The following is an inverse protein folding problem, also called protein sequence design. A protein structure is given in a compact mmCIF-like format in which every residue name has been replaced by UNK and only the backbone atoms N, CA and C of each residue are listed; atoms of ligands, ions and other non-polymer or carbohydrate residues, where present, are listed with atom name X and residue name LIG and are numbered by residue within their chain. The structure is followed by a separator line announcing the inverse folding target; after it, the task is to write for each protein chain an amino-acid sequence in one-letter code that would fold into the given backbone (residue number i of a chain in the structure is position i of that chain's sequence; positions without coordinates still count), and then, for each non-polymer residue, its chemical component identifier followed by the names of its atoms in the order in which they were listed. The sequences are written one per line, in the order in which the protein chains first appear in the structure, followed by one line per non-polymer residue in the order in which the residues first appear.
data_IF_363809059868
#
_entry.id   IF_363809059868
#
_cell.length_a   1.000
_cell.length_b   1.000
_cell.length_c   1.000
_cell.angle_alpha   90.00
_cell.angle_beta   90.00
_cell.angle_gamma   90.00
#
_symmetry.space_group_name_H-M   'P 1'
#
loop_
_entity.id
_entity.type
_entity.pdbx_description
1 polymer ?
#
# COMPACT_ATOMS: atom_id res chain seq x y z
N UNK A 1 -10.71 2.98 32.80
CA UNK A 1 -10.53 1.37 32.76
C UNK A 1 -8.84 0.27 33.13
N UNK A 2 -8.35 1.00 33.83
CA UNK A 2 -7.05 0.39 34.66
C UNK A 2 -6.65 -1.07 33.65
N UNK A 3 -5.97 -1.47 32.96
CA UNK A 3 -5.69 -2.48 32.33
C UNK A 3 -4.44 -2.89 32.95
N UNK A 4 -4.83 -4.35 33.55
CA UNK A 4 -3.54 -4.87 34.05
C UNK A 4 -2.43 -5.54 33.63
N UNK A 5 -1.14 -5.28 33.41
CA UNK A 5 0.12 -5.64 32.25
C UNK A 5 -0.17 -7.60 32.67
N UNK A 6 0.06 -8.12 31.84
CA UNK A 6 0.24 -10.03 32.11
C UNK A 6 1.06 -10.34 30.46
N UNK A 7 1.20 -10.78 30.77
CA UNK A 7 2.62 -11.52 29.56
C UNK A 7 1.87 -12.80 29.46
N UNK A 8 1.55 -12.94 28.20
CA UNK A 8 1.32 -14.16 27.18
C UNK A 8 2.13 -14.63 26.52
N UNK A 9 2.57 -15.87 27.08
CA UNK A 9 3.10 -16.74 25.96
C UNK A 9 3.16 -18.26 25.39
N UNK A 10 2.68 -18.15 24.04
CA UNK A 10 2.23 -19.93 23.49
C UNK A 10 3.07 -19.94 22.91
N UNK A 11 2.98 -21.18 22.99
CA UNK A 11 4.96 -22.06 22.13
C UNK A 11 4.17 -23.26 21.71
N UNK A 12 3.77 -24.04 20.65
CA UNK A 12 3.49 -24.86 20.02
C UNK A 12 1.98 -25.50 20.67
N UNK A 13 1.05 -24.73 20.43
CA UNK A 13 0.04 -23.88 20.77
C UNK A 13 -0.99 -24.10 19.69
N UNK A 14 -2.36 -24.63 19.08
CA UNK A 14 -3.21 -24.10 18.30
C UNK A 14 -4.17 -23.87 18.84
N UNK A 15 -4.44 -21.69 18.54
CA UNK A 15 -5.36 -20.89 19.16
C UNK A 15 -6.13 -20.73 18.50
N UNK A 16 -6.56 -21.80 17.11
CA UNK A 16 -7.29 -21.10 16.01
C UNK A 16 -8.94 -21.14 17.06
N UNK A 17 -8.98 -19.82 16.14
CA UNK A 17 -10.90 -19.01 16.89
C UNK A 17 -11.18 -18.60 18.22
N UNK A 18 -9.55 -18.34 18.92
CA UNK A 18 -9.15 -17.89 19.89
C UNK A 18 -9.82 -16.22 19.69
N UNK A 19 -9.94 -15.25 20.45
CA UNK A 19 -10.54 -13.61 20.73
C UNK A 19 -9.89 -13.30 21.43
N UNK A 20 -9.40 -11.55 20.94
CA UNK A 20 -8.83 -10.69 21.82
C UNK A 20 -9.76 -9.44 21.78
N UNK A 21 -10.21 -9.15 22.33
CA UNK A 21 -11.41 -7.93 22.69
C UNK A 21 -10.62 -6.86 23.83
N UNK A 22 -10.42 -6.05 23.57
CA UNK A 22 -10.20 -4.85 24.34
C UNK A 22 -9.01 -4.84 25.03
N UNK A 23 -7.90 -5.37 24.41
CA UNK A 23 -6.89 -5.65 24.70
C UNK A 23 -5.25 -4.88 24.19
N UNK A 24 -4.59 -4.35 24.65
CA UNK A 24 -3.48 -3.72 24.30
C UNK A 24 -2.52 -4.61 24.35
N UNK A 25 -2.01 -4.50 23.17
CA UNK A 25 -1.71 -6.00 22.87
C UNK A 25 0.05 -5.17 21.47
N UNK A 26 0.80 -4.19 22.03
CA UNK A 26 1.59 -3.56 21.63
C UNK A 26 2.58 -4.47 22.06
N UNK A 27 3.85 -4.81 20.70
CA UNK A 27 5.10 -5.19 20.96
C UNK A 27 4.88 -6.85 20.62
N UNK A 28 3.51 -7.25 20.45
CA UNK A 28 3.41 -8.93 20.49
C UNK A 28 4.85 -9.20 19.22
N UNK A 29 5.47 -10.10 19.11
CA UNK A 29 6.62 -10.96 18.71
C UNK A 29 5.50 -12.07 18.38
N UNK A 30 5.48 -12.14 16.87
CA UNK A 30 5.19 -13.92 16.05
C UNK A 30 6.29 -14.38 15.06
N UNK A 31 6.43 -15.48 15.40
CA UNK A 31 7.33 -16.39 14.89
C UNK A 31 7.25 -17.88 14.64
N UNK A 32 7.35 -17.87 13.46
CA UNK A 32 6.46 -19.24 12.69
C UNK A 32 5.04 -19.34 13.35
N UNK A 33 4.16 -18.41 13.15
CA UNK A 33 2.80 -18.43 13.51
C UNK A 33 1.66 -18.43 12.20
N UNK A 34 0.62 -19.20 12.24
CA UNK A 34 -0.25 -18.90 10.95
C UNK A 34 -1.07 -18.36 11.34
N UNK A 35 -1.22 -16.98 10.99
CA UNK A 35 -2.72 -15.65 10.70
C UNK A 35 -3.56 -15.96 9.43
N UNK A 36 -3.68 -17.66 8.63
CA UNK A 36 -4.24 -17.60 7.82
C UNK A 36 -5.77 -17.03 8.29
N UNK A 37 -6.60 -16.64 7.67
CA UNK A 37 -7.76 -15.97 8.09
C UNK A 37 -8.38 -15.30 9.26
N UNK A 38 -7.24 -14.99 9.42
CA UNK A 38 -6.97 -13.54 10.73
C UNK A 38 -8.23 -12.35 10.55
N UNK A 39 -9.02 -11.96 11.31
CA UNK A 39 -9.83 -10.69 10.96
C UNK A 39 -9.09 -10.04 12.01
N UNK A 40 -8.73 -9.15 11.47
CA UNK A 40 -8.21 -7.49 12.50
C UNK A 40 -9.12 -6.24 12.58
N UNK A 41 -10.01 -5.71 13.42
CA UNK A 41 -10.97 -4.64 13.39
C UNK A 41 -10.64 -3.64 14.36
N UNK A 42 -10.55 -2.36 13.95
CA UNK A 42 -10.33 -1.55 14.95
C UNK A 42 -9.10 -1.44 15.39
N UNK A 43 -8.00 -2.14 14.77
CA UNK A 43 -6.96 -2.14 15.70
C UNK A 43 -6.11 -1.07 15.56
N UNK A 44 -5.34 -0.74 16.06
CA UNK A 44 -3.96 0.19 15.81
C UNK A 44 -3.15 -0.56 15.40
N UNK A 45 -2.12 -0.26 14.43
CA UNK A 45 -1.38 -1.48 13.31
C UNK A 45 0.17 -0.84 13.43
N UNK A 46 0.08 0.78 14.11
CA UNK A 46 1.17 1.82 13.31
C UNK A 46 2.66 1.10 13.59
N UNK A 47 3.54 1.42 12.87
CA UNK A 47 4.38 0.87 13.56
C UNK A 47 4.83 -0.65 13.08
N UNK A 48 4.14 -1.52 12.80
CA UNK A 48 4.25 -2.89 12.80
C UNK A 48 4.92 -3.33 11.74
N UNK A 49 6.03 -3.78 11.60
CA UNK A 49 6.94 -4.43 10.45
C UNK A 49 6.87 -6.02 10.26
N UNK A 50 6.39 -6.41 9.24
CA UNK A 50 5.84 -7.75 8.56
C UNK A 50 7.29 -7.96 7.70
N UNK A 51 8.05 -9.16 7.69
CA UNK A 51 8.80 -9.42 7.33
C UNK A 51 8.70 -11.48 7.03
N UNK A 52 9.18 -11.39 5.90
CA UNK A 52 8.72 -12.86 5.22
C UNK A 52 7.69 -13.69 5.57
N UNK A 53 6.36 -12.38 5.29
CA UNK A 53 5.32 -12.90 5.13
C UNK A 53 4.46 -13.67 4.08
N UNK A 54 3.20 -14.07 4.33
CA UNK A 54 3.11 -14.43 2.71
C UNK A 54 1.36 -13.88 3.04
N UNK A 55 1.59 -12.82 1.93
CA UNK A 55 -0.06 -12.05 2.04
C UNK A 55 -0.89 -12.35 1.02
N UNK A 56 -0.47 -13.42 0.11
CA UNK A 56 -1.42 -13.66 -0.87
C UNK A 56 -3.43 -13.70 -0.47
N UNK A 57 -3.45 -12.94 -1.29
CA UNK A 57 -5.62 -12.69 -0.72
C UNK A 57 -5.91 -12.04 0.21
N UNK A 58 -4.74 -11.47 0.70
CA UNK A 58 -4.65 -10.33 1.87
C UNK A 58 -6.10 -8.98 1.73
N UNK A 59 -6.79 -8.60 2.64
CA UNK A 59 -7.57 -7.56 2.18
C UNK A 59 -7.37 -6.25 3.46
N UNK A 60 -7.29 -5.29 2.37
CA UNK A 60 -7.35 -4.02 3.37
C UNK A 60 -7.74 -3.01 2.75
N UNK A 61 -9.42 -2.54 3.75
CA UNK A 61 -10.58 -1.82 3.50
C UNK A 61 -10.66 -0.72 4.69
N UNK A 62 -10.90 0.49 4.78
CA UNK A 62 -11.10 1.61 5.64
C UNK A 62 -9.74 1.49 6.59
N UNK A 63 -8.45 1.72 5.85
CA UNK A 63 -7.24 1.78 6.42
C UNK A 63 -6.54 3.04 6.30
N UNK A 64 -6.16 3.32 7.48
CA UNK A 64 -5.23 4.90 6.91
C UNK A 64 -3.70 3.78 6.39
N UNK A 65 -3.57 4.19 5.33
CA UNK A 65 -2.12 3.46 4.68
C UNK A 65 -0.79 4.71 4.88
N UNK A 66 -1.08 6.03 5.16
CA UNK A 66 -0.42 6.92 5.35
C UNK A 66 1.21 6.42 5.60
N UNK A 67 2.39 6.92 5.38
CA UNK A 67 3.73 5.88 5.05
C UNK A 67 4.17 4.83 5.32
N UNK A 68 2.98 3.92 4.33
CA UNK A 68 3.30 2.87 4.11
C UNK A 68 4.63 1.97 3.20
N UNK A 69 5.23 1.51 3.62
CA UNK A 69 6.59 1.41 2.76
C UNK A 69 6.27 -0.32 2.40
N UNK A 70 6.37 -0.75 1.07
CA UNK A 70 5.90 -2.19 0.49
C UNK A 70 7.48 -2.31 -0.19
N UNK A 71 8.74 -3.02 0.35
CA UNK A 71 9.97 -3.19 -0.51
C UNK A 71 10.29 -4.68 -0.99
N UNK A 72 10.79 -5.12 -1.95
CA UNK A 72 10.91 -6.54 -2.14
C UNK A 72 9.67 -7.38 -2.50
N UNK A 73 8.77 -7.31 -2.59
CA UNK A 73 7.57 -7.34 -2.75
C UNK A 73 6.79 -7.92 -3.87
N UNK A 74 5.94 -9.19 -3.73
CA UNK A 74 5.93 -10.03 -5.25
C UNK A 74 4.16 -9.12 -5.06
N UNK A 75 3.96 -8.15 -6.45
CA UNK A 75 2.47 -7.35 -6.30
C UNK A 75 1.78 -8.10 -7.42
N UNK A 76 2.07 -8.77 -7.65
CA UNK A 76 1.29 -10.10 -9.44
C UNK A 76 -0.06 -9.73 -9.15
N UNK A 77 -0.68 -9.21 -9.44
CA UNK A 77 -2.39 -9.28 -9.33
C UNK A 77 -2.83 -8.58 -8.87
N UNK A 78 -2.15 -7.54 -7.67
CA UNK A 78 -2.99 -6.26 -6.33
C UNK A 78 -3.94 -5.58 -7.61
N UNK A 79 -5.07 -5.49 -6.56
CA UNK A 79 -5.69 -4.61 -7.16
C UNK A 79 -5.82 -3.02 -6.07
N UNK A 80 -5.10 -2.28 -6.44
CA UNK A 80 -5.06 -1.28 -5.51
C UNK A 80 -6.36 0.05 -6.13
N UNK A 81 -7.39 0.30 -5.40
CA UNK A 81 -8.35 1.10 -5.81
C UNK A 81 -8.84 2.06 -5.09
N UNK A 82 -9.83 3.14 -5.05
CA UNK A 82 -10.44 4.23 -4.09
C UNK A 82 -9.60 4.37 -3.11
N UNK A 83 -8.14 4.52 -3.49
CA UNK A 83 -6.99 4.95 -2.47
C UNK A 83 -6.98 6.91 -3.25
N UNK A 84 -6.34 7.54 -2.16
CA UNK A 84 -6.49 8.81 -1.95
C UNK A 84 -5.33 9.44 -0.98
N UNK A 85 -4.71 10.88 -1.24
CA UNK A 85 -3.96 11.56 -0.34
C UNK A 85 -4.98 11.92 0.84
N UNK A 86 -5.32 11.85 2.17
CA UNK A 86 -6.29 13.01 2.93
C UNK A 86 -5.75 14.46 2.55
N UNK A 87 -7.56 14.78 2.41
CA UNK A 87 -7.67 15.98 2.23
C UNK A 87 -7.76 17.04 3.32
N UNK A 88 -7.38 18.23 3.66
CA UNK A 88 -7.36 19.02 4.82
C UNK A 88 -9.02 18.85 5.00
N UNK A 89 -9.04 18.63 6.41
CA UNK A 89 -10.87 18.38 7.33
C UNK A 89 -10.90 16.51 6.88
N UNK A 90 -10.14 15.76 6.83
CA UNK A 90 -10.70 14.66 6.92
C UNK A 90 -10.09 13.92 8.29
N UNK A 91 -10.80 13.21 8.72
CA UNK A 91 -10.48 12.49 10.34
C UNK A 91 -8.81 12.41 10.23
N UNK A 92 -8.18 11.74 9.29
CA UNK A 92 -6.73 11.20 9.15
C UNK A 92 -6.51 12.19 8.43
N UNK A 93 -6.63 13.37 8.22
CA UNK A 93 -5.55 14.43 7.30
C UNK A 93 -4.24 14.42 8.42
N UNK A 94 -3.19 14.61 8.05
CA UNK A 94 -1.85 14.81 9.09
C UNK A 94 -1.18 16.02 8.14
N UNK A 95 -1.24 17.27 8.38
CA UNK A 95 -0.56 18.19 7.66
C UNK A 95 1.05 17.98 7.58
N UNK A 96 1.77 16.61 8.25
CA UNK A 96 3.25 16.72 7.85
C UNK A 96 3.46 15.71 7.05
N UNK A 97 2.22 14.84 6.78
CA UNK A 97 2.02 14.05 5.41
C UNK A 97 1.66 14.46 4.30
N UNK A 98 0.17 15.39 4.37
CA UNK A 98 -0.03 15.89 3.49
C UNK A 98 0.49 16.41 1.99
N UNK A 99 0.16 15.79 1.51
CA UNK A 99 0.43 16.06 0.02
C UNK A 99 1.74 15.38 -0.35
N UNK A 100 2.48 14.24 0.29
CA UNK A 100 3.51 13.33 0.11
C UNK A 100 2.65 12.58 -1.18
N UNK A 101 3.48 12.33 -2.59
CA UNK A 101 2.75 11.44 -3.49
C UNK A 101 2.90 10.24 -3.06
N UNK A 102 2.49 9.55 -3.89
CA UNK A 102 2.45 8.23 -3.94
C UNK A 102 3.52 7.82 -5.15
N UNK A 103 4.47 7.10 -4.45
CA UNK A 103 5.69 6.92 -5.86
C UNK A 103 5.87 5.10 -5.48
N UNK A 104 6.48 5.52 -7.23
CA UNK A 104 6.91 3.74 -7.50
C UNK A 104 7.97 3.92 -8.06
N UNK A 105 9.21 3.47 -7.58
CA UNK A 105 10.41 3.69 -7.43
C UNK A 105 10.83 2.33 -7.84
N UNK A 106 11.86 1.83 -9.07
CA UNK A 106 12.30 0.40 -9.30
C UNK A 106 11.45 -0.52 -8.91
N UNK A 107 10.19 -0.25 -9.81
CA UNK A 107 9.05 -1.20 -9.82
C UNK A 107 8.87 -1.42 -11.18
N UNK A 108 8.47 -3.03 -11.43
CA UNK A 108 7.71 -3.43 -13.08
C UNK A 108 6.24 -3.48 -13.21
N UNK A 109 6.02 -2.50 -13.62
CA UNK A 109 4.41 -2.12 -14.23
C UNK A 109 4.06 -2.61 -15.44
N UNK A 110 4.42 -3.51 -15.80
CA UNK A 110 4.30 -3.95 -17.84
C UNK A 110 3.10 -4.41 -17.38
N UNK A 111 2.01 -3.96 -18.20
CA UNK A 111 0.72 -4.36 -18.58
C UNK A 111 0.08 -3.91 -17.70
N UNK A 112 0.05 -2.74 -16.57
CA UNK A 112 -0.56 -2.54 -15.59
C UNK A 112 -1.42 -1.34 -16.56
N UNK A 113 -2.60 -0.91 -15.70
CA UNK A 113 -3.90 -0.11 -16.79
C UNK A 113 -4.08 1.30 -15.19
N UNK A 114 -4.34 2.22 -15.33
CA UNK A 114 -3.92 3.45 -14.80
C UNK A 114 -5.62 4.04 -15.13
N UNK A 115 -6.69 4.28 -15.26
CA UNK A 115 -7.90 4.59 -15.49
C UNK A 115 -8.82 5.22 -14.44
N UNK A 116 -9.42 5.94 -14.95
CA UNK A 116 -10.49 7.31 -14.06
C UNK A 116 -9.29 7.71 -12.48
N UNK A 117 -8.35 7.97 -12.92
CA UNK A 117 -7.23 8.83 -11.58
C UNK A 117 -7.07 10.24 -12.02
N UNK A 118 -7.10 10.62 -10.40
CA UNK A 118 -6.71 12.03 -11.44
C UNK A 118 -4.60 11.81 -11.22
N UNK A 119 -4.13 12.54 -12.58
CA UNK A 119 -3.18 12.24 -12.94
C UNK A 119 -2.37 13.39 -12.85
N UNK A 120 -2.85 14.35 -12.51
CA UNK A 120 -1.98 16.02 -12.33
C UNK A 120 -0.81 15.72 -11.21
N UNK A 121 -0.05 16.46 -11.76
CA UNK A 121 1.23 15.89 -11.08
C UNK A 121 2.00 15.12 -11.28
N UNK A 122 1.60 14.27 -11.81
CA UNK A 122 2.34 12.49 -12.03
C UNK A 122 3.46 13.16 -12.63
N UNK A 123 4.78 12.46 -12.79
CA UNK A 123 5.58 13.29 -13.45
C UNK A 123 6.13 11.16 -13.53
N UNK A 124 6.58 10.90 -14.79
CA UNK A 124 7.25 9.67 -15.33
C UNK A 124 8.46 10.24 -15.64
N UNK A 125 9.93 10.05 -15.47
CA UNK A 125 11.04 10.17 -15.73
C UNK A 125 12.54 8.46 -15.67
N UNK A 126 13.08 8.66 -16.29
CA UNK A 126 13.81 7.69 -16.58
C UNK A 126 13.48 6.16 -16.66
N UNK A 127 12.33 5.89 -17.79
CA UNK A 127 11.13 4.85 -17.68
C UNK A 127 11.25 4.25 -19.15
N UNK A 128 10.92 2.95 -19.08
CA UNK A 128 10.94 2.39 -20.40
C UNK A 128 9.49 2.45 -20.57
N UNK A 129 9.69 3.68 -21.68
CA UNK A 129 8.02 3.92 -21.90
C UNK A 129 7.59 3.05 -23.20
N UNK A 130 8.33 2.04 -23.73
CA UNK A 130 8.36 1.17 -25.00
C UNK A 130 6.43 0.51 -24.59
N UNK A 131 5.39 0.66 -25.61
CA UNK A 131 4.07 0.39 -26.13
C UNK A 131 3.13 1.22 -24.75
N UNK A 132 3.87 2.27 -24.17
CA UNK A 132 3.54 3.34 -23.11
C UNK A 132 2.02 3.63 -23.92
N UNK A 133 0.69 4.05 -23.63
CA UNK A 133 -0.66 4.71 -24.16
C UNK A 133 -0.81 6.00 -23.01
N UNK A 134 -1.06 6.38 -23.84
CA UNK A 134 -2.06 8.06 -23.16
C UNK A 134 -3.44 8.20 -23.94
N UNK A 135 -4.90 7.95 -23.55
CA UNK A 135 -5.78 7.51 -24.10
C UNK A 135 -6.08 6.53 -25.58
N UNK A 136 -5.13 5.87 -25.80
CA UNK A 136 -4.86 4.87 -26.59
C UNK A 136 -4.20 5.42 -27.69
N UNK A 137 -3.38 6.22 -27.66
CA UNK A 137 -2.14 7.08 -28.17
C UNK A 137 -0.45 6.27 -27.89
N UNK A 138 0.47 6.15 -29.02
CA UNK A 138 1.08 5.32 -28.03
C UNK A 138 2.00 7.09 -27.58
N UNK A 139 2.66 7.08 -26.59
CA UNK A 139 3.39 7.86 -25.78
C UNK A 139 4.31 8.20 -26.97
N UNK A 140 5.49 7.30 -27.36
CA UNK A 140 6.43 7.11 -28.21
C UNK A 140 6.60 8.08 -29.60
N UNK A 141 5.27 8.15 -30.21
CA UNK A 141 4.40 9.26 -31.66
C UNK A 141 4.10 10.35 -30.49
N UNK A 142 3.72 10.34 -29.40
CA UNK A 142 3.18 12.00 -28.58
C UNK A 142 4.99 12.55 -28.75
N UNK A 143 5.96 12.25 -28.41
CA UNK A 143 7.32 12.91 -28.28
C UNK A 143 8.02 13.42 -29.89
N UNK A 144 7.33 11.82 -30.54
CA UNK A 144 8.16 12.52 -31.98
C UNK A 144 7.43 13.92 -32.39
N UNK A 145 6.22 13.43 -32.29
CA UNK A 145 5.73 14.77 -32.60
C UNK A 145 5.89 16.21 -32.26
N UNK A 146 5.71 16.25 -31.26
CA UNK A 146 6.32 16.79 -30.30
C UNK A 146 7.60 17.55 -30.68
N UNK A 147 8.65 17.10 -31.25
CA UNK A 147 10.28 17.19 -31.24
C UNK A 147 9.66 17.81 -32.35
N UNK A 148 9.38 16.93 -33.71
CA UNK A 148 9.49 17.76 -34.94
C UNK A 148 8.49 19.35 -34.44
N UNK A 149 7.72 19.48 -34.08
CA UNK A 149 7.18 20.71 -33.73
C UNK A 149 8.05 21.81 -33.44
N UNK A 150 9.08 21.71 -32.09
CA UNK A 150 9.89 22.29 -31.49
C UNK A 150 11.25 22.58 -32.87
N UNK A 151 11.29 21.79 -33.78
CA UNK A 151 12.79 21.75 -34.86
C UNK A 151 12.35 23.15 -35.62
N UNK A 152 11.47 23.35 -36.17
CA UNK A 152 10.66 24.52 -36.89
C UNK A 152 10.52 25.54 -36.38
#
# INVERSE_FOLDING_TARGET
MNLKMEKLELKLTDITGSRFEKVKADELYFDDVSLARTQITNANMSGMSLHDVNMSGFKISDANMSNLEISEAQMGGAYIHNIGIPKEGDPHYNPQTAGQPIRFEHCELRGSRISNCDLSHVEISDCDLKGMKINGILVEELLKSYQNKTSQ
#
